data_IF_840634070966
#
_entry.id   IF_840634070966
#
_cell.length_a   1.000
_cell.length_b   1.000
_cell.length_c   1.000
_cell.angle_alpha   90.00
_cell.angle_beta   90.00
_cell.angle_gamma   90.00
#
_symmetry.space_group_name_H-M   'P 1'
#
loop_
_entity.id
_entity.type
_entity.pdbx_description
1 polymer ?
#
# COMPACT_ATOMS: atom_id res chain seq x y z
N UNK A 1 10.62 -23.14 -1.43
CA UNK A 1 10.84 -21.76 -2.96
C UNK A 1 10.30 -20.26 -1.89
N UNK A 2 11.62 -19.81 -1.18
CA UNK A 2 10.98 -18.56 -0.58
C UNK A 2 10.82 -17.70 -1.33
N UNK A 3 9.36 -17.35 -1.06
CA UNK A 3 8.47 -16.13 -2.20
C UNK A 3 9.39 -14.84 -2.00
N UNK A 4 9.79 -14.72 -2.75
CA UNK A 4 10.38 -13.16 -3.14
C UNK A 4 9.49 -11.91 -3.04
N UNK A 5 9.05 -11.98 -1.29
CA UNK A 5 8.77 -10.69 -1.06
C UNK A 5 9.60 -9.33 -1.28
N UNK A 6 9.00 -8.11 -1.41
CA UNK A 6 9.52 -6.73 -1.28
C UNK A 6 10.47 -6.99 0.35
N UNK A 7 12.40 -6.80 -0.21
CA UNK A 7 13.41 -6.49 0.80
C UNK A 7 12.80 -5.12 1.42
N UNK A 8 12.66 -5.11 2.91
CA UNK A 8 12.03 -4.07 3.47
C UNK A 8 13.72 -3.57 4.35
N UNK A 9 13.84 -2.32 3.77
CA UNK A 9 13.11 -0.96 4.08
C UNK A 9 12.64 -0.93 2.79
N UNK A 10 11.66 -0.25 2.45
CA UNK A 10 11.25 0.32 0.95
C UNK A 10 10.38 1.57 1.18
N UNK A 11 10.82 2.37 0.10
CA UNK A 11 10.26 3.31 -0.69
C UNK A 11 9.07 3.30 -0.94
N UNK A 12 8.19 4.51 -1.12
CA UNK A 12 6.94 4.42 -1.93
C UNK A 12 7.25 4.49 -3.74
N UNK A 13 7.97 4.98 -3.68
CA UNK A 13 8.53 4.42 -5.34
C UNK A 13 9.32 2.82 -5.50
N UNK A 14 9.87 2.24 -4.22
CA UNK A 14 9.87 0.96 -4.54
C UNK A 14 8.52 0.37 -4.74
N UNK A 15 7.78 0.41 -3.62
CA UNK A 15 6.06 -0.28 -3.95
C UNK A 15 5.78 -0.25 -4.79
N UNK A 16 5.76 1.11 -5.11
CA UNK A 16 4.83 1.55 -7.03
C UNK A 16 5.75 0.72 -8.04
N UNK A 17 6.77 0.47 -7.74
CA UNK A 17 7.63 -0.06 -9.14
C UNK A 17 7.43 -2.24 -8.57
N UNK A 18 7.35 -2.36 -7.12
CA UNK A 18 7.07 -3.70 -7.48
C UNK A 18 5.59 -4.01 -7.32
N UNK A 19 4.54 -3.22 -7.42
CA UNK A 19 3.34 -3.74 -7.53
C UNK A 19 2.75 -3.36 -9.55
N UNK A 20 3.63 -2.59 -10.00
CA UNK A 20 3.63 -2.11 -11.36
C UNK A 20 4.57 -3.60 -11.98
N UNK A 21 5.42 -4.25 -11.90
CA UNK A 21 5.75 -5.65 -11.38
C UNK A 21 5.01 -6.64 -11.45
N UNK A 22 3.91 -6.40 -10.70
CA UNK A 22 3.28 -7.71 -10.62
C UNK A 22 1.77 -7.15 -11.40
N UNK A 23 2.00 -6.84 -11.88
CA UNK A 23 0.64 -6.26 -12.67
C UNK A 23 -0.82 -5.74 -11.55
N UNK A 24 -0.46 -5.08 -10.55
CA UNK A 24 -1.10 -4.57 -9.73
C UNK A 24 -2.22 -3.41 -10.91
N UNK A 25 -3.28 -3.42 -10.23
CA UNK A 25 -4.42 -2.85 -10.42
C UNK A 25 -3.94 -0.90 -10.54
N UNK A 26 -4.47 0.06 -11.97
CA UNK A 26 -4.60 1.08 -11.35
C UNK A 26 -4.49 1.99 -10.28
N UNK A 27 -5.83 1.62 -9.70
CA UNK A 27 -6.32 1.97 -7.78
C UNK A 27 -5.22 1.34 -7.12
N UNK A 28 -4.54 0.78 -7.05
CA UNK A 28 -3.65 0.47 -6.09
C UNK A 28 -2.24 0.96 -5.94
N UNK A 29 -1.44 1.64 -7.60
CA UNK A 29 -0.55 1.94 -7.85
C UNK A 29 -0.67 3.54 -7.05
N UNK A 30 -2.10 4.13 -7.64
CA UNK A 30 -2.91 5.11 -7.49
C UNK A 30 -2.60 5.55 -5.92
N UNK A 31 -3.22 4.35 -5.19
CA UNK A 31 -3.19 4.35 -3.83
C UNK A 31 -1.31 4.65 -3.32
N UNK A 32 -0.83 3.73 -3.86
CA UNK A 32 0.47 3.50 -3.41
C UNK A 32 1.24 5.18 -3.95
N UNK A 33 0.74 5.73 -4.53
CA UNK A 33 1.26 7.31 -5.00
C UNK A 33 0.86 8.13 -4.46
N UNK A 34 -0.39 7.78 -3.44
CA UNK A 34 -1.15 9.00 -2.48
C UNK A 34 -0.51 8.69 -1.35
N UNK A 35 0.16 7.87 -0.69
CA UNK A 35 0.93 7.43 0.98
C UNK A 35 2.11 8.65 0.26
N UNK A 36 2.69 9.21 2.00
CA UNK A 36 3.66 10.01 2.52
C UNK A 36 5.09 9.04 1.74
N UNK A 37 5.66 10.01 1.03
CA UNK A 37 7.44 9.53 0.80
C UNK A 37 8.30 8.88 1.91
N UNK A 38 7.95 7.64 2.31
CA UNK A 38 9.01 7.30 3.69
C UNK A 38 9.58 5.89 3.38
N UNK A 39 10.47 5.56 4.51
CA UNK A 39 11.39 4.42 4.49
C UNK A 39 9.96 3.42 5.24
N UNK A 40 8.97 2.74 4.56
CA UNK A 40 8.50 1.51 4.86
C UNK A 40 9.23 0.42 5.76
N UNK A 41 9.46 0.41 6.78
CA UNK A 41 10.07 -0.86 7.19
C UNK A 41 9.46 -2.32 7.25
N UNK A 42 8.24 -2.46 7.17
CA UNK A 42 7.33 -3.42 7.17
C UNK A 42 5.91 -3.73 6.53
N UNK A 43 5.32 -4.39 5.68
CA UNK A 43 4.76 -4.52 5.03
C UNK A 43 3.31 -4.07 5.80
N UNK A 44 3.21 -4.37 6.71
CA UNK A 44 1.98 -3.49 8.00
C UNK A 44 2.66 -2.42 7.58
N UNK A 45 3.27 -1.39 7.62
CA UNK A 45 3.04 0.22 8.02
C UNK A 45 2.85 0.79 6.53
N UNK A 46 2.96 -0.17 5.53
CA UNK A 46 2.48 0.42 4.05
C UNK A 46 1.18 0.43 3.90
N UNK A 47 0.39 -0.95 4.38
CA UNK A 47 -0.88 -1.31 4.47
C UNK A 47 -1.93 -0.12 5.67
N UNK A 48 -1.06 0.14 7.00
CA UNK A 48 -1.76 1.41 7.59
C UNK A 48 -2.51 2.47 6.65
N UNK A 49 -1.15 2.83 5.98
CA UNK A 49 -0.98 3.95 5.48
C UNK A 49 -2.19 3.80 4.29
N UNK A 50 -2.29 2.97 3.34
CA UNK A 50 -3.01 2.79 2.55
C UNK A 50 -4.60 2.87 2.78
N UNK A 51 -4.64 2.16 4.23
CA UNK A 51 -5.77 2.24 5.02
C UNK A 51 -6.31 3.51 5.15
N UNK A 52 -5.43 3.87 5.67
CA UNK A 52 -5.55 5.39 6.59
C UNK A 52 -5.99 6.40 4.91
N UNK A 53 -5.92 6.40 4.02
CA UNK A 53 -5.79 7.08 2.93
C UNK A 53 -6.94 6.75 2.19
N UNK A 54 -7.32 5.57 2.28
CA UNK A 54 -8.61 4.91 1.91
C UNK A 54 -9.61 5.64 2.70
N UNK A 55 -9.59 5.00 4.08
CA UNK A 55 -10.56 5.51 4.64
C UNK A 55 -10.46 8.01 4.94
N UNK A 56 -9.36 7.82 4.61
CA UNK A 56 -9.97 9.73 4.47
C UNK A 56 -10.72 10.15 3.00
N UNK A 57 -10.20 9.01 1.95
CA UNK A 57 -10.91 9.03 0.20
C UNK A 57 -12.11 8.44 0.62
N UNK A 58 -12.58 7.67 1.34
CA UNK A 58 -13.82 6.78 1.45
C UNK A 58 -15.17 6.58 2.27
N UNK A 59 -15.47 7.62 2.87
CA UNK A 59 -16.21 8.01 4.30
C UNK A 59 -17.71 7.58 3.21
N UNK A 60 -19.09 6.97 3.28
CA UNK A 60 -18.99 6.77 4.35
C UNK A 60 -18.65 5.36 4.91
N UNK A 61 -18.89 5.16 6.18
CA UNK A 61 -18.23 4.01 6.89
C UNK A 61 -19.24 2.53 6.70
N UNK A 62 -18.56 1.60 5.90
CA UNK A 62 -18.92 0.19 6.08
C UNK A 62 -19.37 0.06 8.03
N UNK A 63 -20.23 -0.08 8.19
CA UNK A 63 -20.84 -0.90 9.63
C UNK A 63 -19.92 -2.03 9.82
N UNK A 64 -18.88 -1.77 10.78
CA UNK A 64 -18.54 -3.39 11.04
C UNK A 64 -20.29 -4.19 11.74
N UNK A 65 -20.74 -5.37 11.25
CA UNK A 65 -21.53 -6.13 11.79
C UNK A 65 -20.69 -7.29 12.36
N UNK A 66 -20.67 -7.08 13.26
CA UNK A 66 -20.54 -8.39 14.20
C UNK A 66 -21.08 -7.97 15.68
#
# INVERSE_FOLDING_TARGET
MTGRGMGYPASRDDLVKFAEGKQASSDVLDLLRGIPEIEYNTPDDVTKEIERLESERVRPPKPKAQ
#
